data_IF_456981667867
#
_entry.id   IF_456981667867
#
_cell.length_a   1.000
_cell.length_b   1.000
_cell.length_c   1.000
_cell.angle_alpha   90.00
_cell.angle_beta   90.00
_cell.angle_gamma   90.00
#
_symmetry.space_group_name_H-M   'P 1'
#
loop_
_entity.id
_entity.type
_entity.pdbx_description
1 polymer ?
#
# COMPACT_ATOMS: atom_id res chain seq x y z
N UNK A 1 29.70 -1.98 19.79
CA UNK A 1 29.52 -2.90 18.24
C UNK A 1 28.93 -3.65 18.29
N UNK A 2 28.24 -4.34 19.25
CA UNK A 2 27.37 -5.44 18.98
C UNK A 2 25.72 -4.88 19.00
N UNK A 3 25.38 -3.65 19.33
CA UNK A 3 24.07 -2.54 19.48
C UNK A 3 24.63 -2.24 17.95
N UNK A 4 25.43 -2.03 17.01
CA UNK A 4 25.27 -1.62 15.84
C UNK A 4 25.18 -2.57 14.53
N UNK A 5 25.84 -4.06 14.90
CA UNK A 5 25.76 -5.30 13.88
C UNK A 5 24.37 -5.60 14.35
N UNK A 6 23.61 -5.69 15.32
CA UNK A 6 22.08 -5.85 15.71
C UNK A 6 21.12 -4.79 15.15
N UNK A 7 21.07 -3.39 15.16
CA UNK A 7 20.82 -2.76 14.62
C UNK A 7 20.55 -2.98 12.49
N UNK A 8 21.24 -2.96 12.51
CA UNK A 8 21.63 -3.56 10.75
C UNK A 8 20.87 -4.63 10.36
N UNK A 9 21.21 -5.71 11.67
CA UNK A 9 20.21 -7.39 11.14
C UNK A 9 18.99 -6.81 11.29
N UNK A 10 18.55 -5.73 12.54
CA UNK A 10 16.94 -5.38 12.41
C UNK A 10 16.59 -4.72 11.06
N UNK A 11 17.15 -4.20 10.41
CA UNK A 11 16.99 -3.49 9.57
C UNK A 11 17.02 -4.29 8.25
N UNK A 12 17.66 -5.01 8.27
CA UNK A 12 17.47 -6.12 6.94
C UNK A 12 16.25 -6.89 7.05
N UNK A 13 16.09 -7.34 8.19
CA UNK A 13 14.95 -8.23 8.57
C UNK A 13 13.62 -7.33 8.53
N UNK A 14 13.69 -6.06 8.58
CA UNK A 14 12.43 -5.43 8.44
C UNK A 14 12.10 -5.45 6.92
N UNK A 15 13.34 -4.83 5.93
CA UNK A 15 13.46 -4.62 5.10
C UNK A 15 13.08 -6.05 4.25
N UNK A 16 13.26 -6.77 4.62
CA UNK A 16 12.82 -8.71 3.91
C UNK A 16 11.29 -8.37 4.17
N UNK A 17 10.75 -8.81 5.57
CA UNK A 17 9.23 -8.33 6.02
C UNK A 17 8.71 -7.78 4.60
N UNK A 18 9.08 -6.00 4.93
CA UNK A 18 8.12 -5.09 3.48
C UNK A 18 8.12 -5.67 2.58
N UNK A 19 9.73 -6.24 1.58
CA UNK A 19 9.46 -7.08 0.08
C UNK A 19 8.23 -7.67 0.22
N UNK A 20 8.21 -8.90 1.24
CA UNK A 20 7.12 -9.74 1.25
C UNK A 20 5.48 -8.71 1.14
N UNK A 21 5.54 -8.45 1.91
CA UNK A 21 4.44 -7.80 2.40
C UNK A 21 3.83 -7.24 1.15
N UNK A 22 4.61 -6.86 0.62
CA UNK A 22 4.87 -5.75 -0.82
C UNK A 22 3.97 -6.89 -1.67
N UNK A 23 5.10 -8.01 -2.13
CA UNK A 23 4.21 -9.02 -3.19
C UNK A 23 3.21 -9.57 -2.72
N UNK A 24 2.93 -9.79 -1.90
CA UNK A 24 1.47 -9.87 -1.39
C UNK A 24 0.43 -9.04 -1.70
N UNK A 25 0.23 -8.06 -1.69
CA UNK A 25 -0.32 -6.78 -2.36
C UNK A 25 -0.23 -6.59 -3.11
N UNK A 26 0.65 -6.87 -4.14
CA UNK A 26 0.52 -6.95 -5.47
C UNK A 26 -0.13 -7.53 -6.14
N UNK A 27 0.13 -8.96 -5.66
CA UNK A 27 -0.77 -10.06 -6.04
C UNK A 27 -2.02 -9.79 -5.26
N UNK A 28 -2.55 -9.90 -4.91
CA UNK A 28 -3.80 -9.17 -4.40
C UNK A 28 -4.41 -8.42 -5.16
N UNK A 29 -3.60 -7.23 -5.48
CA UNK A 29 -4.25 -6.00 -6.41
C UNK A 29 -4.54 -6.30 -8.11
N UNK A 30 -3.59 -7.33 -8.02
CA UNK A 30 -3.90 -7.74 -9.47
C UNK A 30 -4.97 -8.51 -9.98
N UNK A 31 -5.53 -9.14 -8.76
CA UNK A 31 -6.67 -10.34 -8.68
C UNK A 31 -7.84 -9.38 -8.17
N UNK A 32 -7.56 -7.91 -7.51
CA UNK A 32 -9.04 -7.30 -7.54
C UNK A 32 -9.55 -6.92 -8.59
N UNK A 33 -11.00 -6.50 -8.30
CA UNK A 33 -12.09 -5.99 -8.85
C UNK A 33 -11.17 -4.90 -10.10
N UNK A 34 -11.82 -4.66 -10.90
CA UNK A 34 -11.09 -3.45 -12.01
C UNK A 34 -11.83 -2.11 -11.31
N UNK A 35 -11.24 -1.25 -11.42
CA UNK A 35 -11.76 0.15 -11.34
C UNK A 35 -11.44 0.85 -9.39
N UNK A 36 -12.19 1.81 -9.46
CA UNK A 36 -11.52 2.75 -8.23
C UNK A 36 -13.32 3.21 -7.87
N UNK A 37 -12.90 3.27 -6.20
CA UNK A 37 -14.28 3.70 -5.84
C UNK A 37 -14.35 5.43 -5.87
N UNK A 38 -15.45 6.11 -6.13
CA UNK A 38 -15.62 7.08 -6.16
C UNK A 38 -16.59 7.72 -4.63
N UNK A 39 -16.17 8.67 -3.99
CA UNK A 39 -17.32 8.64 -3.02
C UNK A 39 -17.97 10.21 -3.41
N UNK A 40 -19.28 10.42 -3.58
CA UNK A 40 -19.79 11.98 -3.62
C UNK A 40 -20.05 11.94 -2.28
N UNK A 41 -19.97 13.26 -1.38
CA UNK A 41 -20.66 13.72 -0.40
C UNK A 41 -22.02 14.59 -1.02
N UNK A 42 -22.77 14.26 -0.46
CA UNK A 42 -24.22 15.22 -0.46
C UNK A 42 -25.04 15.49 0.87
N UNK A 43 -25.87 16.07 0.55
CA UNK A 43 -26.43 16.20 1.74
C UNK A 43 -27.51 15.66 2.39
N UNK A 44 -28.00 14.51 1.64
CA UNK A 44 -29.28 13.66 1.88
C UNK A 44 -27.86 11.88 2.24
N UNK A 45 -26.59 12.49 2.20
CA UNK A 45 -25.79 11.22 2.29
C UNK A 45 -24.80 10.91 1.23
N UNK A 46 -23.68 9.99 1.37
CA UNK A 46 -22.74 9.74 0.64
C UNK A 46 -23.22 9.08 -0.86
N UNK A 47 -22.95 9.22 -1.51
CA UNK A 47 -23.14 8.12 -2.96
C UNK A 47 -21.65 7.91 -3.25
N UNK A 48 -22.11 6.47 -3.66
CA UNK A 48 -20.55 5.89 -4.36
C UNK A 48 -21.00 5.31 -5.55
N UNK A 49 -19.63 5.40 -6.11
CA UNK A 49 -19.82 5.37 -7.72
C UNK A 49 -18.47 4.13 -8.15
N UNK A 50 -18.47 3.91 -8.97
CA UNK A 50 -17.52 3.03 -9.76
C UNK A 50 -17.02 3.60 -10.93
N UNK A 51 -15.37 4.29 -10.88
CA UNK A 51 -15.27 4.95 -11.94
C UNK A 51 -14.28 3.50 -12.78
N UNK A 52 -14.69 3.25 -13.63
CA UNK A 52 -13.36 2.26 -14.76
C UNK A 52 -12.99 2.50 -15.34
N UNK A 53 -12.67 4.01 -15.83
CA UNK A 53 -11.80 4.64 -16.60
C UNK A 53 -12.73 5.58 -17.67
N UNK A 54 -11.98 6.31 -18.75
CA UNK A 54 -12.34 7.09 -19.60
C UNK A 54 -13.65 7.65 -19.50
N UNK A 55 -13.77 8.08 -17.99
CA UNK A 55 -14.72 9.18 -17.54
C UNK A 55 -15.98 8.02 -17.30
N UNK A 56 -15.91 6.70 -17.37
CA UNK A 56 -17.47 6.13 -17.30
C UNK A 56 -17.50 5.78 -15.74
N UNK A 57 -18.49 6.02 -15.28
CA UNK A 57 -19.04 6.10 -13.68
C UNK A 57 -20.13 5.28 -13.51
N UNK A 58 -20.42 4.28 -12.74
CA UNK A 58 -21.21 3.54 -12.47
C UNK A 58 -22.12 3.44 -11.10
N UNK A 59 -23.00 4.33 -10.65
CA UNK A 59 -24.46 4.21 -9.47
C UNK A 59 -24.15 2.83 -8.75
N UNK A 60 -23.27 2.86 -7.77
CA UNK A 60 -23.23 1.99 -6.94
C UNK A 60 -24.29 1.65 -5.54
N UNK A 61 -25.37 1.39 -5.88
CA UNK A 61 -26.76 1.44 -4.91
C UNK A 61 -26.64 0.76 -3.83
N UNK A 62 -27.60 0.42 -2.81
CA UNK A 62 -27.94 -0.08 -1.41
C UNK A 62 -27.23 -1.84 -1.64
N UNK A 63 -27.88 -2.25 -2.80
CA UNK A 63 -27.62 -3.68 -3.34
C UNK A 63 -26.18 -4.07 -3.77
N UNK A 64 -25.47 -2.93 -3.88
CA UNK A 64 -24.13 -3.16 -3.99
C UNK A 64 -23.05 -3.19 -2.92
N UNK A 65 -23.63 -3.38 -1.70
CA UNK A 65 -22.08 -3.13 -0.50
C UNK A 65 -21.41 -3.69 -0.35
N UNK A 66 -21.23 -5.46 -1.55
CA UNK A 66 -20.31 -6.22 -1.24
C UNK A 66 -19.40 -5.56 -2.55
N UNK A 67 -19.76 -4.72 -3.42
CA UNK A 67 -19.00 -3.86 -4.60
C UNK A 67 -17.86 -3.15 -3.80
N UNK A 68 -18.37 -2.32 -3.12
CA UNK A 68 -18.43 -1.10 -2.27
C UNK A 68 -17.46 -1.38 -1.25
N UNK A 69 -17.23 -2.53 -0.76
CA UNK A 69 -16.42 -2.92 0.03
C UNK A 69 -15.32 -3.24 -0.31
N UNK A 70 -15.36 -4.27 -1.18
CA UNK A 70 -14.42 -4.72 -2.54
C UNK A 70 -13.52 -3.61 -2.62
N UNK A 71 -14.13 -2.53 -3.41
CA UNK A 71 -13.38 -1.53 -4.19
C UNK A 71 -12.54 -0.19 -2.71
N UNK A 72 -13.35 -0.68 -1.84
CA UNK A 72 -12.86 0.25 -0.55
C UNK A 72 -11.30 -0.63 -0.03
N UNK A 73 -11.50 -1.72 0.00
CA UNK A 73 -10.47 -2.59 0.34
C UNK A 73 -9.32 -2.33 -0.31
N UNK A 74 -9.64 -2.65 -1.67
CA UNK A 74 -8.55 -2.53 -2.70
C UNK A 74 -8.06 -0.89 -2.63
N UNK A 75 -8.65 0.31 -2.11
CA UNK A 75 -8.03 1.29 -2.02
C UNK A 75 -7.33 1.56 -0.64
N UNK A 76 -7.70 0.96 -0.01
CA UNK A 76 -6.96 0.75 1.66
C UNK A 76 -5.13 0.23 1.04
N UNK A 77 -5.35 -1.13 0.44
CA UNK A 77 -4.03 -1.87 -0.02
C UNK A 77 -3.51 -1.09 -1.02
N UNK A 78 -4.08 -0.36 -1.77
CA UNK A 78 -3.39 0.82 -2.86
C UNK A 78 -2.04 1.60 -1.66
N UNK A 79 -3.16 1.82 -0.68
CA UNK A 79 -2.84 3.63 0.06
C UNK A 79 -1.59 2.49 0.45
N UNK A 80 -1.85 1.54 1.44
CA UNK A 80 -0.34 0.72 2.10
C UNK A 80 0.60 0.13 1.72
N UNK A 81 0.03 -0.16 -0.08
CA UNK A 81 1.44 -0.69 -0.88
C UNK A 81 2.15 0.69 -0.94
N UNK A 82 1.72 1.54 -1.01
CA UNK A 82 2.12 2.67 -1.15
C UNK A 82 3.57 3.50 -0.14
N UNK A 83 2.73 3.13 0.90
CA UNK A 83 3.35 3.66 2.33
C UNK A 83 4.59 2.34 2.12
N UNK A 84 4.46 1.26 2.70
CA UNK A 84 5.31 -0.01 2.29
C UNK A 84 6.03 0.68 1.35
N UNK A 85 6.18 0.80 0.04
CA UNK A 85 7.18 0.94 -0.58
C UNK A 85 8.18 1.96 -0.42
N UNK A 86 7.42 3.25 0.45
CA UNK A 86 8.19 4.43 0.89
C UNK A 86 9.20 3.78 1.88
N UNK A 87 8.63 3.25 2.77
CA UNK A 87 8.74 2.67 4.06
C UNK A 87 10.52 2.08 3.93
N UNK A 88 10.07 0.89 2.75
CA UNK A 88 11.09 0.15 1.67
C UNK A 88 12.52 1.00 1.31
N UNK A 89 11.78 1.95 1.14
CA UNK A 89 12.91 2.93 0.14
C UNK A 89 13.67 3.78 1.08
N UNK A 90 12.94 4.21 2.35
CA UNK A 90 13.61 4.41 3.12
C UNK A 90 14.92 3.57 4.20
N UNK A 91 14.44 2.57 4.25
CA UNK A 91 15.14 1.28 4.66
C UNK A 91 16.69 1.64 3.99
N UNK A 92 16.17 1.12 2.48
CA UNK A 92 17.50 0.70 2.12
C UNK A 92 18.36 1.86 1.94
N UNK A 93 18.02 2.97 1.59
CA UNK A 93 19.25 4.76 1.92
C UNK A 93 19.58 4.51 3.07
N UNK A 94 18.94 3.99 4.40
CA UNK A 94 19.45 4.23 5.61
C UNK A 94 20.44 2.66 6.19
N UNK A 95 19.96 1.82 5.47
CA UNK A 95 21.08 0.58 5.65
C UNK A 95 22.17 1.18 4.61
N UNK A 96 21.98 1.36 3.23
CA UNK A 96 23.29 1.78 2.71
C UNK A 96 24.59 2.96 3.42
N UNK A 97 23.93 4.04 4.04
CA UNK A 97 24.79 4.97 4.51
C UNK A 97 25.21 4.28 6.27
N UNK A 98 24.49 3.54 6.90
CA UNK A 98 25.15 2.94 7.67
C UNK A 98 26.70 1.55 7.27
N UNK A 99 26.02 1.43 6.19
CA UNK A 99 27.25 0.27 5.35
C UNK A 99 28.30 1.20 5.13
N UNK A 100 28.10 2.36 4.87
CA UNK A 100 29.22 3.28 4.16
C UNK A 100 30.24 3.44 5.34
N UNK A 101 29.29 4.02 6.93
CA UNK A 101 29.85 4.81 7.98
C UNK A 101 30.75 3.51 8.44
N UNK A 102 30.22 2.35 8.10
CA UNK A 102 31.25 0.82 8.83
C UNK A 102 32.13 0.52 8.57
N UNK A 103 31.97 1.01 7.25
CA UNK A 103 33.36 0.25 6.17
C UNK A 103 34.57 1.58 6.49
N UNK A 104 34.29 2.82 6.84
CA UNK A 104 34.84 4.06 6.76
C UNK A 104 35.57 4.19 8.22
N UNK A 105 35.05 3.63 8.90
CA UNK A 105 35.81 3.40 10.34
C UNK A 105 36.60 2.07 10.32
#
# INVERSE_FOLDING_TARGET
>A
MQKICNLLSDMKESYRRLGKAIEVLESRLNTSIEGSLMVRVGESGDRFFLNSGNNHEEYLGKDKKGTIAALAQKRYEKELLKAYKTKKSSLDKASKDLEKGAGLG
#
